data_IF_674171107454
#
_entry.id   IF_674171107454
#
_cell.length_a   1.000
_cell.length_b   1.000
_cell.length_c   1.000
_cell.angle_alpha   90.00
_cell.angle_beta   90.00
_cell.angle_gamma   90.00
#
_symmetry.space_group_name_H-M   'P 1'
#
loop_
_entity.id
_entity.type
_entity.pdbx_description
1 polymer ?
#
# COMPACT_ATOMS: atom_id res chain seq x y z
N UNK A 1 35.17 17.65 -31.05
CA UNK A 1 35.97 17.44 -30.21
C UNK A 1 35.56 15.46 -29.80
N UNK A 2 36.83 14.82 -30.73
CA UNK A 2 37.32 13.58 -30.75
C UNK A 2 38.32 13.81 -29.76
N UNK A 3 38.40 12.53 -28.40
CA UNK A 3 40.12 11.79 -29.18
C UNK A 3 39.76 11.12 -28.13
N UNK A 4 40.17 9.43 -28.67
CA UNK A 4 40.46 8.04 -27.95
C UNK A 4 41.93 8.10 -27.68
N UNK A 5 42.34 7.20 -26.41
CA UNK A 5 43.64 6.27 -26.61
C UNK A 5 43.59 5.52 -25.07
N UNK A 6 43.54 4.44 -25.26
CA UNK A 6 44.30 2.84 -25.28
C UNK A 6 45.88 3.12 -24.90
N UNK A 7 46.54 1.78 -24.41
CA UNK A 7 45.92 0.47 -24.25
C UNK A 7 46.63 -0.23 -23.04
N UNK A 8 46.41 -1.18 -22.57
CA UNK A 8 46.84 -2.93 -22.21
C UNK A 8 47.89 -2.98 -22.01
N UNK A 9 48.67 -3.54 -20.23
CA UNK A 9 49.67 -5.14 -20.42
C UNK A 9 49.51 -4.93 -19.15
N UNK A 10 50.00 -6.49 -18.87
CA UNK A 10 50.11 -7.65 -18.47
C UNK A 10 50.42 -7.70 -17.02
N UNK A 11 49.72 -8.68 -15.74
CA UNK A 11 49.91 -9.45 -15.53
C UNK A 11 51.06 -9.53 -14.32
N UNK A 12 51.47 -9.75 -13.10
CA UNK A 12 52.29 -11.10 -12.26
C UNK A 12 51.94 -10.92 -11.03
N UNK A 13 51.78 -12.75 -10.15
CA UNK A 13 51.90 -12.57 -9.03
C UNK A 13 52.60 -14.21 -9.28
N UNK A 14 53.35 -14.40 -7.94
CA UNK A 14 52.83 -14.60 -6.70
C UNK A 14 54.11 -13.82 -5.66
N UNK A 15 54.23 -14.08 -4.71
CA UNK A 15 53.89 -15.19 -3.72
C UNK A 15 53.64 -14.58 -2.43
N UNK A 16 53.47 -15.68 -0.67
CA UNK A 16 53.89 -15.58 0.35
C UNK A 16 54.94 -15.91 1.10
N UNK A 17 55.27 -15.29 1.85
CA UNK A 17 56.16 -15.84 2.74
C UNK A 17 56.07 -14.57 4.65
N UNK A 18 55.49 -15.38 5.67
CA UNK A 18 55.28 -15.43 6.85
C UNK A 18 57.02 -14.52 7.96
N UNK A 19 56.40 -13.87 8.48
CA UNK A 19 57.26 -13.63 9.56
C UNK A 19 56.62 -12.17 9.88
N UNK A 20 56.48 -11.99 11.34
CA UNK A 20 57.52 -11.49 12.68
C UNK A 20 56.73 -12.27 13.83
N UNK A 21 57.53 -12.51 14.98
CA UNK A 21 57.03 -13.39 16.33
C UNK A 21 56.55 -12.71 17.64
N UNK A 22 56.05 -13.04 18.49
CA UNK A 22 56.48 -13.14 19.78
C UNK A 22 55.30 -13.98 20.40
N UNK A 23 55.73 -15.23 21.06
CA UNK A 23 55.04 -15.66 22.30
C UNK A 23 54.93 -15.77 23.59
N UNK A 24 54.09 -14.62 24.62
CA UNK A 24 54.56 -14.98 25.70
C UNK A 24 53.17 -15.63 26.47
N UNK A 25 53.81 -16.86 27.41
CA UNK A 25 52.96 -17.68 28.30
C UNK A 25 52.17 -17.29 29.99
N UNK A 26 50.75 -17.11 29.52
CA UNK A 26 49.62 -17.41 30.66
C UNK A 26 49.66 -16.10 31.56
N UNK A 27 48.41 -15.81 31.71
CA UNK A 27 47.80 -16.15 32.95
C UNK A 27 46.22 -16.37 32.41
N UNK A 28 45.64 -16.45 33.45
CA UNK A 28 43.94 -17.42 33.13
C UNK A 28 43.20 -16.59 34.65
N UNK A 29 42.15 -16.80 35.13
CA UNK A 29 41.38 -16.89 34.26
C UNK A 29 39.67 -16.04 33.93
N UNK A 30 38.26 -15.87 33.21
CA UNK A 30 37.65 -15.77 33.17
C UNK A 30 36.64 -15.15 32.16
N UNK A 31 35.57 -15.53 32.04
CA UNK A 31 33.78 -14.91 31.28
C UNK A 31 34.67 -14.09 30.17
N UNK A 32 34.13 -15.01 28.88
CA UNK A 32 33.28 -14.64 27.91
C UNK A 32 32.02 -14.11 28.58
N UNK A 33 31.81 -12.83 28.01
CA UNK A 33 30.31 -12.30 27.76
C UNK A 33 29.80 -11.90 26.56
N UNK A 34 30.24 -13.00 25.88
CA UNK A 34 29.65 -11.97 24.23
C UNK A 34 28.02 -11.59 24.40
N UNK A 35 27.99 -10.70 25.07
CA UNK A 35 26.23 -10.36 24.64
C UNK A 35 25.91 -9.51 23.62
N UNK A 36 26.02 -10.57 22.65
CA UNK A 36 25.07 -10.50 21.23
C UNK A 36 23.94 -9.96 21.73
N UNK A 37 23.11 -9.03 21.91
CA UNK A 37 21.86 -8.32 21.58
C UNK A 37 21.55 -9.14 20.97
N UNK A 38 20.45 -10.17 21.38
CA UNK A 38 20.38 -11.27 20.19
C UNK A 38 18.88 -10.41 19.36
N UNK A 39 19.14 -10.86 18.06
CA UNK A 39 18.43 -10.52 17.06
C UNK A 39 16.77 -10.75 17.59
N UNK A 40 16.02 -10.16 17.78
CA UNK A 40 14.87 -10.44 18.69
C UNK A 40 13.86 -10.77 16.84
N UNK A 41 14.11 -11.63 17.02
CA UNK A 41 13.36 -13.12 16.18
C UNK A 41 11.30 -12.28 16.42
N UNK A 42 11.33 -11.65 15.74
CA UNK A 42 10.21 -11.45 16.07
C UNK A 42 9.08 -13.01 14.98
N UNK A 43 8.31 -13.90 15.37
CA UNK A 43 8.06 -14.67 15.16
C UNK A 43 6.98 -14.35 14.11
N UNK A 44 6.27 -14.40 13.48
CA UNK A 44 5.08 -14.68 12.29
C UNK A 44 3.77 -14.85 13.49
N UNK A 45 3.59 -13.83 13.13
CA UNK A 45 2.03 -13.26 14.48
C UNK A 45 1.19 -13.89 13.13
N UNK A 46 1.22 -15.24 13.19
CA UNK A 46 0.31 -15.63 11.98
C UNK A 46 -1.39 -15.86 12.87
N UNK A 47 -2.21 -14.82 12.21
CA UNK A 47 -3.53 -14.07 12.46
C UNK A 47 -5.17 -15.42 11.34
N UNK A 48 -4.94 -16.04 12.32
CA UNK A 48 -5.76 -17.03 11.40
C UNK A 48 -7.16 -16.21 11.01
N UNK A 49 -7.21 -15.26 10.96
CA UNK A 49 -8.61 -13.92 10.72
C UNK A 49 -8.15 -12.66 11.22
N UNK A 50 -9.23 -11.53 10.87
CA UNK A 50 -8.77 -10.58 11.12
C UNK A 50 -9.57 -10.18 12.51
N UNK A 51 -8.41 -9.44 13.03
CA UNK A 51 -9.03 -9.07 14.73
C UNK A 51 -10.09 -8.00 14.84
N UNK A 52 -10.17 -7.49 14.01
CA UNK A 52 -11.13 -6.00 13.91
C UNK A 52 -11.48 -6.11 12.48
N UNK A 53 -12.94 -6.18 12.67
CA UNK A 53 -13.55 -6.17 11.45
C UNK A 53 -13.63 -5.10 10.76
N UNK A 54 -14.06 -5.12 8.87
CA UNK A 54 -13.80 -3.22 8.38
C UNK A 54 -15.23 -2.90 8.58
N UNK A 55 -15.38 -1.32 9.13
CA UNK A 55 -16.32 -0.81 9.73
C UNK A 55 -17.22 -0.11 8.07
N UNK A 56 -17.64 -0.96 7.64
CA UNK A 56 -18.42 -1.03 6.07
C UNK A 56 -19.48 0.44 6.53
N UNK A 57 -20.11 0.59 7.64
CA UNK A 57 -20.81 1.79 7.87
C UNK A 57 -20.15 3.38 7.97
N UNK A 58 -19.32 3.05 8.70
CA UNK A 58 -18.30 4.56 8.87
C UNK A 58 -17.84 4.75 7.05
N UNK A 59 -17.23 4.01 7.04
CA UNK A 59 -17.03 3.87 5.29
C UNK A 59 -17.96 4.58 4.55
N UNK A 60 -19.28 3.39 4.56
CA UNK A 60 -20.42 4.41 3.89
C UNK A 60 -20.76 5.81 4.35
N UNK A 61 -20.57 6.19 5.34
CA UNK A 61 -20.43 7.88 5.72
C UNK A 61 -19.22 8.53 4.80
N UNK A 62 -18.30 8.30 4.73
CA UNK A 62 -17.25 8.86 4.11
C UNK A 62 -17.36 8.92 3.15
N UNK A 63 -18.36 7.63 2.11
CA UNK A 63 -18.17 7.63 1.30
C UNK A 63 -19.53 8.72 0.71
N UNK A 64 -20.45 8.82 1.39
CA UNK A 64 -21.60 9.61 1.14
C UNK A 64 -20.93 11.44 1.23
N UNK A 65 -20.22 11.55 2.46
CA UNK A 65 -19.83 13.12 3.01
C UNK A 65 -19.31 13.40 1.47
N UNK A 66 -18.06 12.49 0.96
CA UNK A 66 -16.87 12.90 0.20
C UNK A 66 -17.64 13.14 -1.09
N UNK A 67 -18.36 12.19 -1.65
CA UNK A 67 -19.44 12.52 -2.68
C UNK A 67 -19.96 13.65 -2.85
N UNK A 68 -20.83 14.26 -1.83
CA UNK A 68 -21.56 14.97 -1.56
C UNK A 68 -20.99 16.00 -1.97
N UNK A 69 -19.88 16.26 -0.99
CA UNK A 69 -19.26 17.64 -0.32
C UNK A 69 -18.82 17.96 -2.39
N UNK A 70 -17.94 17.00 -2.69
CA UNK A 70 -17.80 17.50 -3.97
C UNK A 70 -18.37 17.58 -5.22
N UNK A 71 -19.41 16.98 -5.23
CA UNK A 71 -20.47 16.36 -6.26
C UNK A 71 -21.86 17.20 -6.34
N UNK A 72 -22.41 17.82 -5.31
CA UNK A 72 -23.77 18.49 -5.30
C UNK A 72 -23.85 19.75 -6.01
N UNK A 73 -22.76 21.12 -6.20
CA UNK A 73 -23.20 21.76 -7.20
C UNK A 73 -21.97 21.89 -8.46
N UNK A 74 -21.36 20.86 -8.39
CA UNK A 74 -20.97 20.49 -9.65
C UNK A 74 -21.84 20.35 -10.70
N UNK A 75 -21.44 20.56 -12.00
CA UNK A 75 -22.17 20.15 -13.90
C UNK A 75 -21.17 18.79 -13.90
N UNK A 76 -21.69 18.31 -14.83
CA UNK A 76 -20.94 17.20 -15.64
C UNK A 76 -20.06 18.06 -16.90
N UNK A 77 -19.03 18.31 -16.31
CA UNK A 77 -17.48 18.27 -17.19
C UNK A 77 -16.77 17.54 -17.36
N UNK A 78 -16.14 16.95 -18.45
CA UNK A 78 -15.47 15.85 -18.90
C UNK A 78 -14.15 15.62 -18.84
N UNK A 79 -13.64 16.62 -18.44
CA UNK A 79 -11.99 16.75 -17.66
C UNK A 79 -11.93 16.90 -16.56
N UNK A 80 -12.62 18.21 -16.04
CA UNK A 80 -13.02 18.36 -14.68
C UNK A 80 -13.08 17.38 -13.87
N UNK A 81 -14.56 16.14 -14.25
CA UNK A 81 -14.29 14.75 -13.88
C UNK A 81 -13.64 14.06 -13.72
N UNK A 82 -12.62 13.97 -14.85
CA UNK A 82 -11.25 13.26 -14.82
C UNK A 82 -10.82 13.23 -13.51
N UNK A 83 -10.12 14.67 -13.46
CA UNK A 83 -9.29 15.10 -12.15
C UNK A 83 -10.17 15.03 -11.13
N UNK A 84 -11.44 15.21 -10.96
CA UNK A 84 -12.06 15.18 -9.82
C UNK A 84 -12.25 13.99 -9.14
N UNK A 85 -12.74 12.67 -10.13
CA UNK A 85 -12.86 11.33 -9.75
C UNK A 85 -11.37 10.68 -9.28
N UNK A 86 -10.11 11.75 -9.82
CA UNK A 86 -8.51 10.90 -9.05
C UNK A 86 -8.56 12.02 -7.78
N UNK A 87 -9.03 12.66 -7.05
CA UNK A 87 -8.80 13.81 -6.02
C UNK A 87 -10.11 12.86 -5.05
N UNK A 88 -11.01 12.56 -5.43
CA UNK A 88 -12.13 11.49 -4.63
C UNK A 88 -11.62 9.99 -3.91
N UNK A 89 -10.96 9.91 -5.47
CA UNK A 89 -10.06 8.50 -4.72
C UNK A 89 -9.53 8.83 -3.84
N UNK A 90 -8.46 9.29 -3.80
CA UNK A 90 -7.54 9.93 -3.03
C UNK A 90 -7.88 10.36 -1.58
N UNK A 91 -8.92 10.81 -1.32
CA UNK A 91 -9.17 11.43 0.03
C UNK A 91 -10.25 10.17 0.29
N UNK A 92 -11.23 9.69 -0.07
CA UNK A 92 -12.03 8.57 0.44
C UNK A 92 -10.29 7.60 0.59
N UNK A 93 -9.53 7.49 -0.19
CA UNK A 93 -8.27 6.35 0.25
C UNK A 93 -7.79 6.55 1.34
N UNK A 94 -7.90 7.77 1.51
CA UNK A 94 -6.86 8.44 2.96
C UNK A 94 -8.11 8.37 4.09
N UNK A 95 -9.23 8.99 4.04
CA UNK A 95 -10.13 8.75 5.11
C UNK A 95 -10.47 7.44 5.80
N UNK A 96 -10.29 6.36 4.66
CA UNK A 96 -10.38 4.84 5.19
C UNK A 96 -9.26 4.34 5.65
N UNK A 97 -8.36 4.68 5.68
CA UNK A 97 -6.62 4.39 5.88
C UNK A 97 -6.68 4.97 7.37
N UNK A 98 -7.44 5.96 7.13
CA UNK A 98 -7.14 6.70 8.84
C UNK A 98 -8.26 6.01 9.85
N UNK A 99 -8.94 4.99 9.35
CA UNK A 99 -9.78 4.05 10.46
C UNK A 99 -9.10 3.16 10.83
N UNK A 100 -8.07 2.85 10.71
CA UNK A 100 -6.30 1.84 11.15
C UNK A 100 -7.02 0.11 11.31
N UNK A 101 -7.44 0.09 10.27
CA UNK A 101 -7.56 -1.11 9.94
C UNK A 101 -6.31 -2.05 9.27
N UNK A 102 -5.94 -2.50 9.94
CA UNK A 102 -4.82 -3.55 10.27
C UNK A 102 -5.15 -4.71 9.09
N UNK A 103 -3.59 -4.63 8.41
CA UNK A 103 -3.51 -5.84 7.25
C UNK A 103 -5.02 -6.23 6.01
N UNK A 104 -5.10 -5.07 5.98
CA UNK A 104 -6.53 -5.08 4.99
C UNK A 104 -5.95 -3.73 3.17
N UNK A 105 -5.67 -4.62 2.28
CA UNK A 105 -5.25 -4.03 0.97
C UNK A 105 -6.62 -2.49 0.25
N UNK A 106 -6.78 -1.76 0.07
CA UNK A 106 -7.99 -1.15 0.18
C UNK A 106 -7.41 -0.64 -1.04
N UNK A 107 -8.81 -1.57 -1.75
CA UNK A 107 -9.18 -0.73 -3.41
C UNK A 107 -10.26 0.47 -3.26
N UNK A 108 -10.36 1.49 -4.36
CA UNK A 108 -11.13 2.61 -4.80
C UNK A 108 -11.28 2.43 -5.58
N UNK A 109 -12.64 2.44 -6.25
CA UNK A 109 -13.16 2.65 -7.40
C UNK A 109 -14.15 3.49 -7.72
N UNK A 110 -13.98 4.88 -8.28
CA UNK A 110 -14.56 5.86 -8.44
C UNK A 110 -15.32 5.77 -10.00
N UNK A 111 -16.83 6.41 -10.26
CA UNK A 111 -17.09 6.50 -11.06
C UNK A 111 -18.08 7.89 -11.20
N UNK A 112 -17.80 8.47 -12.10
CA UNK A 112 -18.64 9.55 -12.45
C UNK A 112 -19.17 9.76 -13.90
N UNK A 113 -20.52 9.80 -14.08
CA UNK A 113 -21.20 10.30 -15.73
C UNK A 113 -21.94 11.09 -15.53
N UNK A 114 -22.56 11.53 -16.80
CA UNK A 114 -23.80 12.65 -17.17
C UNK A 114 -25.00 11.66 -16.80
N UNK A 115 -25.61 12.49 -16.28
CA UNK A 115 -26.89 12.04 -15.77
C UNK A 115 -27.48 12.43 -17.27
N UNK A 116 -28.14 11.10 -18.03
CA UNK A 116 -29.01 10.69 -19.37
C UNK A 116 -29.97 10.27 -18.69
N UNK A 117 -31.24 10.01 -19.78
CA UNK A 117 -32.50 8.78 -19.80
C UNK A 117 -31.78 7.75 -20.27
N UNK A 118 -30.23 7.69 -20.69
CA UNK A 118 -30.35 5.55 -20.54
C UNK A 118 -29.49 5.23 -19.16
N UNK A 119 -30.21 4.26 -19.45
CA UNK A 119 -30.38 2.84 -18.21
C UNK A 119 -28.54 1.95 -18.07
N UNK A 120 -27.69 2.57 -17.22
CA UNK A 120 -26.56 2.09 -16.66
C UNK A 120 -26.44 1.12 -15.72
N UNK A 121 -25.92 0.19 -15.50
CA UNK A 121 -26.15 -0.97 -14.21
C UNK A 121 -24.53 -0.93 -14.05
N UNK A 122 -24.48 -0.86 -12.60
CA UNK A 122 -22.69 -0.86 -11.83
C UNK A 122 -23.27 -2.52 -11.46
N UNK A 123 -21.62 -3.32 -11.94
CA UNK A 123 -21.58 -4.62 -11.25
C UNK A 123 -20.47 -5.17 -10.88
N UNK A 124 -19.94 -5.73 -10.24
CA UNK A 124 -18.47 -6.05 -9.35
C UNK A 124 -18.95 -7.87 -9.42
N UNK A 125 -17.48 -8.45 -10.10
CA UNK A 125 -17.44 -10.43 -9.34
C UNK A 125 -16.19 -9.93 -8.90
N UNK A 126 -16.18 -10.67 -7.51
CA UNK A 126 -14.86 -11.08 -6.95
C UNK A 126 -14.63 -12.40 -6.37
N UNK A 127 -13.25 -12.73 -6.73
CA UNK A 127 -13.42 -14.27 -5.63
C UNK A 127 -12.29 -13.86 -4.52
N UNK A 128 -13.31 -14.32 -3.51
CA UNK A 128 -13.06 -13.31 -1.90
C UNK A 128 -13.42 -14.03 -1.08
N UNK A 129 -12.79 -14.24 0.01
CA UNK A 129 -12.99 -14.64 1.60
C UNK A 129 -14.34 -14.44 2.07
N UNK A 130 -15.49 -14.84 2.19
CA UNK A 130 -16.66 -14.14 2.57
C UNK A 130 -16.82 -14.04 3.57
N UNK A 131 -15.33 -14.28 4.97
CA UNK A 131 -15.18 -14.63 6.46
C UNK A 131 -14.73 -13.21 6.70
N UNK A 132 -13.54 -12.49 5.63
CA UNK A 132 -12.68 -11.74 5.59
C UNK A 132 -12.64 -10.90 4.93
N UNK A 133 -13.00 -10.89 4.02
CA UNK A 133 -12.87 -9.45 2.72
C UNK A 133 -14.38 -8.88 2.41
N UNK A 134 -14.60 -7.93 2.37
CA UNK A 134 -15.67 -7.16 2.16
C UNK A 134 -15.67 -5.89 1.06
N UNK A 135 -16.87 -5.11 1.22
CA UNK A 135 -16.70 -4.32 0.78
C UNK A 135 -18.22 -2.74 0.82
N UNK A 136 -18.05 -1.67 0.26
CA UNK A 136 -18.87 -0.53 0.90
C UNK A 136 -19.16 0.60 -0.61
N UNK A 137 -20.50 0.20 -0.93
CA UNK A 137 -20.79 1.07 -2.13
C UNK A 137 -21.84 2.20 -1.66
N UNK A 138 -21.80 3.48 -2.48
CA UNK A 138 -22.32 4.30 -2.49
C UNK A 138 -22.73 5.33 -3.69
N UNK A 139 -23.99 5.30 -4.02
CA UNK A 139 -24.15 5.94 -5.19
C UNK A 139 -24.74 7.66 -4.86
N UNK A 140 -24.52 8.53 -5.61
CA UNK A 140 -24.73 9.97 -5.59
C UNK A 140 -24.99 10.23 -7.04
N UNK A 141 -26.20 11.23 -6.81
CA UNK A 141 -26.65 11.92 -8.05
C UNK A 141 -27.15 13.40 -7.78
N UNK A 142 -26.82 13.99 -8.56
CA UNK A 142 -27.16 15.38 -8.96
C UNK A 142 -28.15 15.82 -10.07
N UNK A 143 -28.54 17.08 -10.38
CA UNK A 143 -29.45 17.28 -11.29
C UNK A 143 -28.66 16.68 -12.79
N UNK A 144 -27.52 17.23 -12.57
CA UNK A 144 -26.24 17.01 -14.35
C UNK A 144 -25.89 15.58 -14.10
N UNK A 145 -25.25 15.22 -13.24
CA UNK A 145 -24.38 14.05 -13.39
C UNK A 145 -25.03 12.43 -12.05
N UNK A 146 -24.00 11.89 -12.10
CA UNK A 146 -24.50 10.69 -11.57
C UNK A 146 -22.92 10.32 -10.81
N UNK A 147 -22.65 9.51 -9.85
CA UNK A 147 -21.43 9.07 -9.05
C UNK A 147 -21.71 8.38 -8.55
N UNK A 148 -21.01 6.75 -8.59
CA UNK A 148 -20.88 5.53 -7.49
C UNK A 148 -19.45 5.45 -7.15
N UNK A 149 -19.29 5.41 -5.89
CA UNK A 149 -17.90 4.85 -5.80
C UNK A 149 -18.03 3.14 -4.67
N UNK A 150 -16.91 2.76 -4.87
CA UNK A 150 -17.03 1.73 -4.11
C UNK A 150 -15.84 1.37 -3.55
N UNK A 151 -15.91 0.80 -2.56
CA UNK A 151 -14.38 0.33 -1.66
C UNK A 151 -14.47 -1.01 -1.40
N UNK A 152 -13.33 -1.57 -1.87
CA UNK A 152 -12.95 -3.04 -0.98
C UNK A 152 -11.53 -2.91 -0.53
N UNK A 153 -11.93 -4.34 1.11
CA UNK A 153 -10.91 -4.15 1.77
C UNK A 153 -10.90 -5.80 1.45
N UNK A 154 -9.66 -5.68 1.22
CA UNK A 154 -9.17 -7.50 0.75
C UNK A 154 -7.95 -7.56 2.16
N UNK A 155 -8.56 -8.75 2.88
CA UNK A 155 -7.37 -9.33 4.26
C UNK A 155 -6.23 -9.65 3.18
N UNK A 156 -5.32 -9.52 4.07
CA UNK A 156 -3.90 -10.06 3.67
C UNK A 156 -3.27 -10.48 4.84
N UNK A 157 -2.88 -11.96 4.35
CA UNK A 157 -2.13 -12.49 5.40
C UNK A 157 -0.39 -12.11 5.25
#
# INVERSE_FOLDING_TARGET
CSFEWGSTQKKHRPASVTSISTVSYIDEPGQHDDNQRHAVQMENTYQLGPVKRFPAMAVNNILKDVLTSYLQEEKYEAELCRQMTKTISEVIKARVKDLMIPRYKIIVLISIGQLSEQNMRFGSRCLWDAGSDTFSSYTFKNSSLFAVANVYAVYYE
#
